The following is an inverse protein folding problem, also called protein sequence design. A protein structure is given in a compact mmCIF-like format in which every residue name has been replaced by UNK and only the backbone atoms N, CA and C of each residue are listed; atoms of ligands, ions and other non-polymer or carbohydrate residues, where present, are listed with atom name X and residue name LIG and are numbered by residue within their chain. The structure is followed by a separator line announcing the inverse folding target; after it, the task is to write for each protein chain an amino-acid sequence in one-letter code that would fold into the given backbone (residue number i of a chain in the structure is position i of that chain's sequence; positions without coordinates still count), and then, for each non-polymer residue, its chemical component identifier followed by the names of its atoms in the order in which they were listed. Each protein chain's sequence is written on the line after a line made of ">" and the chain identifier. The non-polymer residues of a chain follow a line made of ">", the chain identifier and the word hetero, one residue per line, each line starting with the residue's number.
data_IF_916360545470
#
_entry.id   IF_916360545470
#
_cell.length_a   1.000
_cell.length_b   1.000
_cell.length_c   1.000
_cell.angle_alpha   90.00
_cell.angle_beta   90.00
_cell.angle_gamma   90.00
#
_symmetry.space_group_name_H-M   'P 1'
#
loop_
_entity.id
_entity.type
_entity.pdbx_description
1 polymer ?
#
# COMPACT_ATOMS: atom_id res chain seq x y z
N UNK A 1 -13.44 -22.63 -0.54
CA UNK A 1 -14.97 -21.87 -0.16
C UNK A 1 -14.42 -21.98 1.44
N UNK A 2 -15.28 -20.16 1.92
CA UNK A 2 -14.93 -19.48 3.00
C UNK A 2 -15.89 -20.36 4.12
N UNK A 3 -15.16 -20.78 5.43
CA UNK A 3 -16.09 -21.15 6.70
C UNK A 3 -17.36 -20.59 6.27
N UNK A 4 -18.28 -21.02 6.52
CA UNK A 4 -19.94 -20.47 6.95
C UNK A 4 -19.73 -19.70 7.87
N UNK A 5 -18.71 -19.30 8.61
CA UNK A 5 -18.55 -17.96 9.90
C UNK A 5 -17.93 -17.31 10.24
N UNK A 6 -17.48 -17.47 8.61
CA UNK A 6 -16.68 -16.28 8.22
C UNK A 6 -17.46 -14.93 8.28
N UNK A 7 -16.67 -13.49 9.04
CA UNK A 7 -17.15 -12.00 9.07
C UNK A 7 -16.23 -11.01 8.14
N UNK A 8 -17.03 -10.78 7.68
CA UNK A 8 -16.24 -9.48 6.13
C UNK A 8 -16.49 -8.21 6.92
N UNK A 9 -15.49 -7.54 7.59
CA UNK A 9 -15.43 -5.92 7.67
C UNK A 9 -14.66 -5.14 6.27
N UNK A 10 -15.25 -5.01 5.37
CA UNK A 10 -14.69 -4.15 4.11
C UNK A 10 -14.34 -2.49 5.05
N UNK A 11 -13.55 -2.22 4.11
CA UNK A 11 -12.51 -1.31 4.65
C UNK A 11 -12.07 -0.01 3.51
N UNK A 12 -12.88 0.74 3.54
CA UNK A 12 -12.06 1.29 2.12
C UNK A 12 -11.70 2.96 2.33
N UNK A 13 -10.07 2.93 1.94
CA UNK A 13 -9.29 4.01 2.45
C UNK A 13 -9.05 4.96 1.11
N UNK A 14 -9.71 6.03 1.73
CA UNK A 14 -9.00 6.98 0.94
C UNK A 14 -7.98 7.87 0.64
N UNK A 15 -7.45 8.98 -0.35
CA UNK A 15 -5.93 8.77 -0.39
C UNK A 15 -5.54 10.05 0.36
N UNK A 16 -5.06 9.25 1.37
CA UNK A 16 -4.38 10.13 2.74
C UNK A 16 -3.26 11.41 1.93
N UNK A 17 -2.63 11.17 0.85
CA UNK A 17 -1.75 12.20 0.14
C UNK A 17 -2.03 13.26 -0.29
N UNK A 18 -3.64 13.60 -0.35
CA UNK A 18 -4.16 14.62 -0.87
C UNK A 18 -4.50 16.01 -0.20
N UNK A 19 -4.55 15.50 1.23
CA UNK A 19 -5.39 16.26 2.09
C UNK A 19 -4.19 17.16 3.45
N UNK A 20 -2.99 15.94 2.71
CA UNK A 20 -1.90 16.63 4.06
C UNK A 20 -1.14 17.97 3.68
N UNK A 21 -0.66 18.80 4.70
CA UNK A 21 0.17 19.99 4.54
C UNK A 21 1.79 18.70 4.09
N UNK A 22 2.47 19.97 3.39
CA UNK A 22 4.19 19.75 3.26
C UNK A 22 4.50 18.92 4.67
N UNK A 23 5.50 17.71 4.41
CA UNK A 23 5.30 17.16 5.57
C UNK A 23 4.89 16.69 6.77
N UNK A 24 3.32 16.25 6.65
CA UNK A 24 2.12 15.83 7.54
C UNK A 24 2.52 14.59 7.62
N UNK A 25 1.78 13.83 8.18
CA UNK A 25 1.11 12.40 8.44
C UNK A 25 -0.14 12.11 8.51
N UNK A 26 -0.35 11.20 8.08
CA UNK A 26 -1.88 10.77 8.16
C UNK A 26 -2.42 10.70 9.78
N UNK A 27 -1.77 10.66 10.46
CA UNK A 27 -2.10 10.61 11.71
C UNK A 27 -2.31 11.86 12.44
N UNK A 28 -1.75 12.88 11.76
CA UNK A 28 -1.91 14.24 12.42
C UNK A 28 -3.56 15.16 12.18
N UNK A 29 -4.12 13.91 11.67
CA UNK A 29 -5.41 13.98 11.60
C UNK A 29 -6.46 13.35 12.46
N UNK A 30 -6.58 13.92 13.60
CA UNK A 30 -7.51 13.17 14.54
C UNK A 30 -8.87 11.90 14.57
N UNK A 31 -9.16 12.27 13.18
CA UNK A 31 -9.87 11.09 12.87
C UNK A 31 -9.32 9.99 12.41
N UNK A 32 -8.26 10.07 11.74
CA UNK A 32 -7.52 9.63 10.95
C UNK A 32 -6.76 8.63 11.91
N UNK A 33 -5.86 9.56 13.08
CA UNK A 33 -5.23 8.45 14.21
C UNK A 33 -6.44 7.59 14.87
N UNK A 34 -7.95 8.63 15.08
CA UNK A 34 -8.87 7.33 16.02
C UNK A 34 -9.00 5.98 15.01
N UNK A 35 -9.61 5.84 13.98
CA UNK A 35 -9.50 5.14 12.92
C UNK A 35 -8.16 3.69 13.22
N UNK A 36 -7.10 4.57 12.82
CA UNK A 36 -5.66 3.67 12.89
C UNK A 36 -5.66 3.12 14.57
N UNK A 37 -6.20 3.64 16.14
CA UNK A 37 -6.11 2.90 16.72
C UNK A 37 -7.22 1.91 17.12
N UNK A 38 -8.26 2.13 16.60
CA UNK A 38 -9.71 1.64 16.41
C UNK A 38 -9.39 -0.08 15.68
N UNK A 39 -8.72 0.52 14.26
CA UNK A 39 -7.92 -1.16 13.62
C UNK A 39 -6.81 -2.03 14.72
N UNK A 40 -5.85 -1.17 15.61
CA UNK A 40 -5.45 -1.57 16.09
C UNK A 40 -5.79 -2.19 18.09
N UNK A 41 -6.85 -2.15 18.34
CA UNK A 41 -7.67 -2.75 19.31
C UNK A 41 -8.36 -3.40 18.89
N UNK A 42 -9.14 -3.59 17.08
CA UNK A 42 -9.28 -4.79 16.89
C UNK A 42 -8.81 -5.88 16.45
N UNK A 43 -7.55 -5.65 16.50
CA UNK A 43 -6.38 -6.71 16.29
C UNK A 43 -6.27 -7.51 17.21
N UNK A 44 -6.02 -6.64 18.42
CA UNK A 44 -5.64 -6.90 20.03
C UNK A 44 -6.91 -8.24 20.54
N UNK A 45 -7.81 -7.56 20.26
CA UNK A 45 -8.90 -8.39 20.97
C UNK A 45 -9.17 -9.79 19.99
N UNK A 46 -9.07 -9.36 18.79
CA UNK A 46 -9.62 -11.15 18.00
C UNK A 46 -8.50 -11.35 17.84
N UNK A 47 -6.93 -11.02 17.46
CA UNK A 47 -5.47 -11.87 17.81
C UNK A 47 -5.63 -12.71 16.46
N UNK A 48 -5.51 -14.08 16.81
CA UNK A 48 -5.63 -15.34 15.44
C UNK A 48 -6.55 -15.88 14.81
N UNK A 49 -7.81 -14.50 15.25
CA UNK A 49 -8.73 -14.68 14.16
C UNK A 49 -8.99 -13.86 13.49
N UNK A 50 -8.12 -13.09 13.40
CA UNK A 50 -8.01 -11.80 12.81
C UNK A 50 -7.49 -11.89 11.61
N UNK A 51 -7.79 -12.00 9.98
CA UNK A 51 -6.75 -12.41 8.72
C UNK A 51 -6.94 -11.08 7.89
N UNK A 52 -5.94 -10.54 7.82
CA UNK A 52 -6.01 -8.76 6.24
C UNK A 52 -5.63 -9.60 5.48
N UNK A 53 -6.73 -8.71 4.14
CA UNK A 53 -6.68 -8.72 2.82
C UNK A 53 -6.02 -7.50 2.66
N UNK A 54 -5.12 -7.25 1.86
CA UNK A 54 -5.05 -5.85 1.08
C UNK A 54 -5.19 -5.70 -0.55
N UNK A 55 -6.42 -5.83 -0.89
CA UNK A 55 -6.72 -5.74 -2.71
C UNK A 55 -6.35 -4.48 -3.32
N UNK A 56 -5.01 -4.31 -3.22
CA UNK A 56 -4.97 -2.88 -4.18
C UNK A 56 -3.65 -3.08 -5.02
N UNK A 57 -3.15 -2.00 -6.09
CA UNK A 57 -2.66 -2.30 -6.88
C UNK A 57 -1.34 -1.19 -6.34
N UNK A 58 0.03 -1.05 -7.16
CA UNK A 58 0.33 -0.22 -6.42
C UNK A 58 1.15 1.14 -7.84
N UNK A 59 1.92 0.95 -8.36
CA UNK A 59 2.18 2.04 -9.42
C UNK A 59 1.45 2.11 -11.06
N UNK A 60 0.48 3.30 -10.84
CA UNK A 60 -0.24 3.41 -12.20
C UNK A 60 0.17 4.50 -12.92
N UNK A 61 0.93 4.08 -14.35
CA UNK A 61 1.93 5.03 -14.96
C UNK A 61 1.56 4.61 -16.43
N UNK A 62 1.75 6.05 -17.10
CA UNK A 62 1.34 6.07 -18.72
C UNK A 62 -0.15 7.22 -18.77
N UNK A 63 -0.41 7.24 -20.29
CA UNK A 63 -1.43 7.59 -21.01
C UNK A 63 -3.06 7.87 -20.15
N UNK A 64 -3.30 6.55 -19.91
CA UNK A 64 -4.59 6.56 -19.07
C UNK A 64 -4.56 6.85 -17.49
N UNK A 65 -3.46 7.22 -17.13
CA UNK A 65 -3.25 8.15 -16.06
C UNK A 65 -2.76 9.39 -15.87
N UNK A 66 -2.85 10.18 -17.14
CA UNK A 66 -2.66 11.20 -17.44
C UNK A 66 -1.24 11.55 -17.77
N UNK A 67 -0.08 11.02 -17.56
CA UNK A 67 1.06 11.23 -17.91
C UNK A 67 1.44 11.76 -19.55
N UNK A 68 2.29 12.61 -19.87
CA UNK A 68 2.46 12.81 -21.19
C UNK A 68 3.72 11.77 -22.16
N UNK A 69 3.48 10.20 -21.10
CA UNK A 69 4.91 9.60 -21.59
C UNK A 69 4.15 8.40 -22.09
N UNK A 70 4.26 7.62 -23.01
CA UNK A 70 4.00 6.07 -23.20
C UNK A 70 5.09 5.10 -21.93
N UNK A 71 4.18 4.36 -21.03
CA UNK A 71 4.75 3.15 -20.13
C UNK A 71 4.75 2.06 -21.00
N UNK A 72 5.59 1.37 -20.93
CA UNK A 72 5.87 -0.30 -21.01
C UNK A 72 6.66 -1.25 -20.30
N UNK A 73 6.36 -1.55 -19.45
CA UNK A 73 6.58 -2.55 -18.72
C UNK A 73 7.69 -3.38 -18.58
N UNK A 74 8.85 -3.17 -17.16
CA UNK A 74 9.69 -3.82 -17.47
C UNK A 74 10.80 -2.35 -18.62
N UNK A 75 10.44 -1.32 -19.09
CA UNK A 75 11.19 -0.97 -19.85
C UNK A 75 11.34 0.90 -19.68
N UNK A 76 12.78 1.42 -20.06
CA UNK A 76 12.62 3.08 -19.73
C UNK A 76 12.41 3.17 -18.32
N UNK A 77 11.62 4.22 -18.30
CA UNK A 77 11.19 5.07 -16.98
C UNK A 77 10.29 3.68 -16.05
N UNK A 78 10.28 2.94 -16.83
CA UNK A 78 9.01 1.25 -16.08
C UNK A 78 10.26 0.98 -14.98
N UNK A 79 11.49 0.75 -15.82
CA UNK A 79 12.74 0.36 -14.97
C UNK A 79 12.93 1.31 -13.45
N UNK A 80 13.30 2.33 -13.99
CA UNK A 80 13.02 3.30 -12.63
C UNK A 80 11.79 3.04 -11.21
N UNK A 81 10.23 2.90 -12.25
CA UNK A 81 9.42 2.71 -11.25
C UNK A 81 9.29 1.00 -10.55
N UNK A 82 10.19 0.88 -11.43
CA UNK A 82 10.47 -1.09 -10.78
C UNK A 82 11.00 -0.78 -9.56
N UNK A 83 12.66 -0.32 -9.30
CA UNK A 83 13.46 -0.43 -8.35
C UNK A 83 12.48 0.89 -7.11
N UNK A 84 11.41 1.76 -7.40
CA UNK A 84 10.78 2.64 -6.57
C UNK A 84 9.75 1.79 -5.88
N UNK A 85 9.36 0.60 -6.47
CA UNK A 85 8.52 -0.08 -6.15
C UNK A 85 8.91 -1.02 -4.96
N UNK A 86 10.03 -1.18 -5.20
CA UNK A 86 10.83 -2.46 -4.28
C UNK A 86 10.94 -1.99 -3.02
N UNK A 87 11.49 -0.60 -2.84
CA UNK A 87 11.78 0.60 -2.11
C UNK A 87 10.75 0.84 -1.30
N UNK A 88 9.94 0.63 -1.56
CA UNK A 88 8.38 1.16 -1.11
C UNK A 88 7.68 -0.67 -0.12
N UNK A 89 8.21 -1.74 -0.99
CA UNK A 89 7.68 -2.84 -0.71
C UNK A 89 9.15 -3.50 0.48
N UNK A 90 10.24 -2.83 0.32
CA UNK A 90 10.91 -3.44 1.79
C UNK A 90 10.35 -2.71 2.37
N UNK A 91 10.02 -1.44 2.54
CA UNK A 91 9.54 -0.53 3.94
C UNK A 91 8.40 -1.12 4.92
N UNK A 92 7.50 -1.99 3.66
CA UNK A 92 6.17 -2.67 3.51
C UNK A 92 6.53 -3.87 4.51
N UNK A 93 7.39 -4.87 4.04
CA UNK A 93 8.18 -5.94 4.44
C UNK A 93 8.88 -5.44 5.64
N UNK A 94 9.24 -4.84 6.30
CA UNK A 94 9.79 -4.61 7.88
C UNK A 94 9.13 -3.86 8.49
N UNK A 95 7.78 -3.99 8.29
CA UNK A 95 6.57 -2.74 8.63
C UNK A 95 6.99 -1.32 9.53
N UNK A 96 8.18 -1.03 8.33
CA UNK A 96 8.50 0.36 8.69
C UNK A 96 7.63 1.28 8.23
N UNK A 97 6.12 1.71 8.81
CA UNK A 97 5.34 2.86 8.33
C UNK A 97 5.48 4.33 8.08
N UNK A 98 6.67 4.52 8.72
CA UNK A 98 7.14 6.33 8.74
C UNK A 98 7.71 5.98 7.08
N UNK A 99 8.93 4.88 6.91
CA UNK A 99 9.96 5.27 6.25
C UNK A 99 9.07 4.42 4.96
N UNK A 100 8.00 3.99 4.73
CA UNK A 100 7.06 3.94 4.02
C UNK A 100 6.24 5.04 3.49
N UNK A 101 6.12 5.90 4.34
CA UNK A 101 5.16 7.03 4.06
C UNK A 101 6.02 8.09 3.91
N UNK A 102 7.45 8.37 4.05
CA UNK A 102 8.16 9.66 3.35
C UNK A 102 8.70 8.92 2.05
N UNK A 103 8.72 7.80 1.66
CA UNK A 103 8.54 7.49 0.30
C UNK A 103 7.24 7.59 -0.44
N UNK A 104 6.07 7.69 0.02
CA UNK A 104 5.33 7.87 -0.67
C UNK A 104 4.88 9.55 -0.82
N UNK A 105 5.29 10.13 0.36
CA UNK A 105 5.15 11.71 -0.16
C UNK A 105 6.50 12.43 -0.94
N UNK A 106 7.81 11.44 -1.48
CA UNK A 106 8.56 11.92 -2.23
C UNK A 106 8.18 12.42 -3.09
N UNK A 107 8.06 12.89 -4.06
CA UNK A 107 7.60 13.42 -5.07
C UNK A 107 5.76 13.80 -5.28
N UNK A 108 5.23 13.62 -4.30
CA UNK A 108 4.28 14.06 -4.25
C UNK A 108 3.35 12.72 -4.59
N UNK A 109 3.95 11.27 -4.09
CA UNK A 109 3.15 10.37 -5.07
C UNK A 109 3.12 10.39 -6.49
N UNK A 110 4.11 10.66 -6.80
CA UNK A 110 4.09 10.37 -8.17
C UNK A 110 4.03 9.56 -9.40
N UNK A 111 4.14 8.20 -8.42
CA UNK A 111 3.82 6.79 -8.30
C UNK A 111 2.52 6.20 -9.01
N UNK A 112 1.31 7.16 -8.09
CA UNK A 112 -0.02 7.01 -7.99
C UNK A 112 -0.59 5.54 -7.20
N UNK A 113 0.30 5.36 -6.58
CA UNK A 113 -0.18 3.90 -5.72
C UNK A 113 -1.84 3.95 -4.92
N UNK A 114 -2.41 3.50 -5.64
CA UNK A 114 -4.04 3.06 -4.75
C UNK A 114 -3.94 2.30 -3.31
N UNK A 115 -2.50 1.89 -3.42
CA UNK A 115 -2.02 0.96 -1.83
C UNK A 115 -1.34 2.20 -1.15
N UNK A 116 -1.26 2.83 -1.46
CA UNK A 116 -0.17 3.70 -0.81
C UNK A 116 -1.60 3.94 0.94
N UNK A 117 -2.54 4.14 0.74
CA UNK A 117 -3.44 4.43 2.06
C UNK A 117 -3.81 3.30 2.79
N UNK A 118 -4.02 1.99 1.91
CA UNK A 118 -4.37 0.69 2.47
C UNK A 118 -3.17 0.12 3.21
N UNK A 119 -2.24 0.49 2.95
CA UNK A 119 -0.79 0.14 3.02
C UNK A 119 -0.64 0.36 4.15
N UNK A 120 -0.92 1.81 4.45
CA UNK A 120 0.22 2.63 5.86
C UNK A 120 -0.98 2.37 6.55
N UNK A 121 -2.40 2.35 6.70
CA UNK A 121 -3.46 1.68 7.50
C UNK A 121 -2.71 0.36 8.43
N UNK A 122 -3.07 -0.93 7.49
CA UNK A 122 -1.93 -1.75 7.53
C UNK A 122 -0.92 -1.58 8.59
N UNK A 123 -0.22 -0.78 8.41
CA UNK A 123 1.47 -1.10 8.77
C UNK A 123 1.01 -0.28 10.55
N UNK A 124 0.16 0.73 10.43
CA UNK A 124 -0.54 1.07 11.63
C UNK A 124 -0.94 0.33 12.76
N UNK A 125 -2.02 -0.27 11.95
CA UNK A 125 -2.65 -1.01 12.87
C UNK A 125 -1.78 -2.33 13.51
N UNK A 126 -0.98 -3.23 12.52
CA UNK A 126 -0.15 -4.46 12.84
C UNK A 126 1.21 -4.06 12.68
N UNK A 127 1.91 -2.97 13.75
CA UNK A 127 2.98 -2.93 13.60
C UNK A 127 4.19 -4.05 13.66
N UNK A 128 3.96 -5.38 14.31
CA UNK A 128 4.52 -6.37 14.27
C UNK A 128 4.89 -7.53 13.44
N UNK A 129 3.63 -7.11 12.37
CA UNK A 129 3.70 -7.89 11.05
C UNK A 129 5.13 -8.02 10.55
N UNK A 130 5.34 -9.13 9.34
CA UNK A 130 6.45 -9.04 8.61
C UNK A 130 6.59 -9.59 7.83
N UNK A 131 6.50 -8.84 6.36
CA UNK A 131 5.86 -9.20 5.32
C UNK A 131 7.25 -9.93 4.28
N UNK A 132 6.95 -10.77 3.65
CA UNK A 132 7.65 -11.80 2.59
C UNK A 132 6.80 -11.35 1.11
N UNK A 133 7.75 -10.81 0.08
CA UNK A 133 7.76 -10.68 -0.94
C UNK A 133 7.67 -12.11 -2.00
N UNK A 134 6.42 -12.28 -2.35
CA UNK A 134 6.54 -13.60 -3.37
C UNK A 134 6.65 -13.39 -4.33
N UNK A 135 6.02 -12.48 -5.22
CA UNK A 135 5.88 -11.53 -6.77
C UNK A 135 5.85 -10.38 -6.71
N UNK A 136 6.35 -9.90 -7.95
CA UNK A 136 6.27 -8.57 -8.12
C UNK A 136 6.38 -8.48 -10.18
N UNK A 137 5.35 -8.01 -10.89
CA UNK A 137 5.19 -7.55 -12.12
C UNK A 137 4.73 -6.44 -12.35
N UNK A 138 5.24 -5.98 -13.49
CA UNK A 138 4.38 -4.66 -13.94
C UNK A 138 3.39 -5.39 -15.33
N UNK A 139 2.19 -4.75 -15.41
CA UNK A 139 1.75 -5.23 -16.49
C UNK A 139 1.16 -3.98 -18.04
N UNK A 140 1.63 -4.35 -18.88
CA UNK A 140 0.74 -3.64 -19.60
C UNK A 140 -0.54 -3.40 -19.83
N UNK A 141 -1.19 -2.93 -19.42
CA UNK A 141 -2.90 -2.84 -19.39
C UNK A 141 -3.67 -2.14 -20.59
N UNK A 142 -2.51 -1.51 -21.73
CA UNK A 142 -2.72 -1.26 -22.86
C UNK A 142 -1.65 -0.87 -23.57
N UNK A 143 -1.39 -0.17 -24.69
CA UNK A 143 -0.38 0.07 -25.72
C UNK A 143 0.46 1.14 -24.82
N UNK A 144 -0.08 1.75 -23.65
CA UNK A 144 0.96 2.78 -23.75
C UNK A 144 0.80 2.97 -21.74
N UNK A 145 0.08 2.15 -21.05
CA UNK A 145 -0.09 2.19 -19.63
C UNK A 145 0.76 0.98 -18.92
N UNK A 146 0.54 1.04 -17.84
CA UNK A 146 1.35 0.27 -17.00
C UNK A 146 0.64 0.27 -15.66
N UNK A 147 0.81 -0.91 -14.80
CA UNK A 147 0.27 -1.23 -13.64
C UNK A 147 0.71 -2.23 -13.11
N UNK A 148 1.55 -1.40 -11.70
CA UNK A 148 2.80 -2.60 -11.25
C UNK A 148 1.65 -3.15 -9.84
N UNK A 149 2.58 -4.35 -9.56
CA UNK A 149 1.48 -5.11 -8.33
C UNK A 149 2.16 -6.22 -7.75
N UNK A 150 2.23 -6.29 -6.29
CA UNK A 150 3.01 -7.37 -6.04
C UNK A 150 2.13 -8.53 -5.28
N UNK A 151 2.29 -9.87 -4.96
CA UNK A 151 1.70 -10.78 -3.93
C UNK A 151 2.63 -10.79 -2.73
N UNK A 152 2.53 -10.34 -1.69
CA UNK A 152 3.04 -10.51 -0.02
C UNK A 152 2.44 -11.16 0.71
N UNK A 153 3.14 -11.49 1.70
CA UNK A 153 2.16 -12.76 2.92
C UNK A 153 3.01 -12.05 3.93
N UNK A 154 2.26 -11.76 5.10
CA UNK A 154 2.76 -11.56 6.65
C UNK A 154 2.59 -12.26 7.43
N UNK A 155 3.39 -12.49 8.60
CA UNK A 155 3.47 -13.27 9.64
C UNK A 155 3.72 -12.44 10.76
N UNK A 156 2.85 -12.05 11.99
CA UNK A 156 3.20 -11.57 13.05
C UNK A 156 4.73 -12.68 13.67
N UNK A 157 5.25 -12.04 14.19
CA UNK A 157 6.12 -12.40 14.91
C UNK A 157 5.90 -12.52 16.56
N UNK A 158 5.58 -13.83 17.07
CA UNK A 158 5.19 -13.78 18.32
C UNK A 158 6.07 -13.34 19.51
#
# INVERSE_FOLDING_TARGET
>A
MLAPDVRILPVLCGPFSRGLPDGGKPEDDDQVKRFFDALGELRDREGDRLFWILGVDMAHMGARYHDQFTAVAGQGVMSEVGARDEQRIARIAASDAAGFWDLVRENHDDLKWCGSSPFYTFLKAAPKARGELLRYEQWNIDGRSVVSFAGMAFSTVK
#
